data_IF_846181278036
#
_entry.id   IF_846181278036
#
_cell.length_a   1.000
_cell.length_b   1.000
_cell.length_c   1.000
_cell.angle_alpha   90.00
_cell.angle_beta   90.00
_cell.angle_gamma   90.00
#
_symmetry.space_group_name_H-M   'P 1'
#
loop_
_entity.id
_entity.type
_entity.pdbx_description
1 polymer ?
#
# COMPACT_ATOMS: atom_id res chain seq x y z
N UNK A 1 -2.23 -4.53 -16.58
CA UNK A 1 -0.37 -4.25 -16.95
C UNK A 1 -0.06 -5.10 -16.08
N UNK A 2 0.65 -5.69 -17.74
CA UNK A 2 1.77 -6.88 -17.30
C UNK A 2 3.07 -6.43 -16.40
N UNK A 3 3.35 -7.49 -15.78
CA UNK A 3 4.72 -7.11 -14.82
C UNK A 3 5.51 -7.15 -15.15
N UNK A 4 6.02 -7.40 -16.44
CA UNK A 4 7.47 -6.92 -17.53
C UNK A 4 7.33 -5.75 -17.24
N UNK A 5 6.21 -4.91 -18.08
CA UNK A 5 6.32 -3.55 -18.35
C UNK A 5 6.24 -2.52 -16.78
N UNK A 6 5.56 -3.13 -15.91
CA UNK A 6 6.06 -2.84 -14.82
C UNK A 6 7.24 -2.11 -14.10
N UNK A 7 7.80 -3.69 -14.57
CA UNK A 7 9.15 -3.97 -13.75
C UNK A 7 10.27 -2.67 -14.44
N UNK A 8 9.90 -2.51 -15.99
CA UNK A 8 10.61 -2.22 -17.37
C UNK A 8 10.77 -0.35 -16.71
N UNK A 9 9.26 -0.02 -16.32
CA UNK A 9 9.08 1.88 -15.72
C UNK A 9 9.50 1.84 -14.86
N UNK A 10 9.29 1.39 -13.78
CA UNK A 10 9.76 1.17 -12.32
C UNK A 10 11.20 0.45 -11.92
N UNK A 11 12.16 0.57 -12.44
CA UNK A 11 13.45 -0.47 -11.53
C UNK A 11 13.71 -0.76 -10.34
N UNK A 12 13.37 0.57 -9.42
CA UNK A 12 13.93 -0.17 -8.10
C UNK A 12 12.68 -0.67 -7.39
N UNK A 13 11.50 -0.75 -8.01
CA UNK A 13 10.65 -1.59 -7.64
C UNK A 13 10.90 -2.88 -7.95
N UNK A 14 11.66 -3.76 -9.38
CA UNK A 14 12.19 -5.01 -9.79
C UNK A 14 13.11 -5.37 -8.54
N UNK A 15 14.65 -4.27 -8.56
CA UNK A 15 15.57 -4.50 -7.11
C UNK A 15 15.08 -4.90 -6.07
N UNK A 16 13.81 -3.99 -5.16
CA UNK A 16 13.92 -4.42 -4.11
C UNK A 16 12.40 -5.72 -3.95
N UNK A 17 12.07 -6.17 -5.28
CA UNK A 17 11.38 -7.52 -5.53
C UNK A 17 12.68 -8.57 -5.39
N UNK A 18 13.90 -8.25 -6.43
CA UNK A 18 14.52 -9.35 -6.69
C UNK A 18 15.48 -9.74 -5.28
N UNK A 19 15.59 -8.83 -4.17
CA UNK A 19 16.31 -9.02 -3.25
C UNK A 19 15.53 -9.45 -1.86
N UNK A 20 14.03 -9.13 -2.20
CA UNK A 20 13.44 -9.81 -0.97
C UNK A 20 13.14 -11.67 -1.62
N UNK A 21 12.94 -11.97 -3.02
CA UNK A 21 13.04 -13.12 -2.86
C UNK A 21 14.70 -13.70 -2.77
N UNK A 22 15.72 -13.01 -2.97
CA UNK A 22 16.90 -13.58 -2.75
C UNK A 22 16.85 -14.00 -1.29
N UNK A 23 16.68 -13.05 -0.30
CA UNK A 23 16.47 -13.28 0.88
C UNK A 23 15.20 -14.44 1.46
N UNK A 24 14.23 -14.33 0.93
CA UNK A 24 13.29 -15.27 0.95
C UNK A 24 14.10 -16.87 0.80
N UNK A 25 14.55 -16.96 -0.11
CA UNK A 25 15.27 -18.60 0.01
C UNK A 25 15.96 -18.89 0.72
N UNK A 26 17.04 -17.46 1.25
CA UNK A 26 18.24 -18.00 2.28
C UNK A 26 17.03 -18.28 3.71
N UNK A 27 16.13 -17.25 3.91
CA UNK A 27 15.43 -17.22 5.05
C UNK A 27 13.75 -17.78 5.43
N UNK A 28 13.73 -17.97 4.21
CA UNK A 28 12.20 -18.99 4.47
C UNK A 28 11.22 -17.97 4.62
N UNK A 29 11.50 -16.71 4.56
CA UNK A 29 10.18 -15.68 4.68
C UNK A 29 10.39 -14.58 4.00
N UNK A 30 9.51 -13.55 3.47
CA UNK A 30 9.62 -12.34 2.93
C UNK A 30 9.50 -10.72 4.41
N UNK A 31 9.65 -10.15 3.93
CA UNK A 31 9.81 -8.83 4.83
C UNK A 31 8.90 -7.98 4.26
N UNK A 32 8.29 -6.81 4.34
CA UNK A 32 7.55 -5.97 4.02
C UNK A 32 8.52 -4.49 4.29
N UNK A 33 8.48 -3.10 3.86
CA UNK A 33 9.19 -2.44 3.65
C UNK A 33 9.27 -1.51 5.15
N UNK A 34 8.37 -2.23 6.17
CA UNK A 34 8.20 -1.89 7.33
C UNK A 34 8.84 -2.57 8.56
N UNK A 35 8.94 -3.56 7.81
CA UNK A 35 10.01 -4.88 8.91
C UNK A 35 8.80 -5.91 8.88
N UNK A 36 7.23 -6.04 8.35
CA UNK A 36 6.83 -6.96 9.21
C UNK A 36 7.04 -8.21 8.03
N UNK A 37 7.49 -9.92 8.78
CA UNK A 37 7.72 -11.30 8.30
C UNK A 37 6.44 -11.69 7.67
N UNK A 38 6.21 -12.13 6.98
CA UNK A 38 5.72 -13.66 6.01
C UNK A 38 6.69 -14.53 5.79
N UNK A 39 6.24 -15.64 6.00
CA UNK A 39 6.76 -17.09 6.20
C UNK A 39 6.39 -17.38 4.54
N UNK A 40 7.24 -17.99 3.84
CA UNK A 40 6.95 -18.44 2.82
C UNK A 40 7.80 -19.68 2.31
N UNK A 41 7.75 -20.91 3.24
CA UNK A 41 8.34 -22.59 3.13
C UNK A 41 8.17 -22.86 1.54
N UNK A 42 7.36 -22.16 0.53
CA UNK A 42 7.54 -23.20 -0.49
C UNK A 42 8.42 -23.25 -1.29
N UNK A 43 8.90 -20.99 -0.84
CA UNK A 43 10.19 -20.70 -2.17
C UNK A 43 11.26 -21.46 -2.24
N UNK A 44 11.77 -22.93 -0.79
CA UNK A 44 12.29 -23.87 -0.64
C UNK A 44 12.17 -25.04 -1.32
N UNK A 45 10.91 -25.36 -1.69
CA UNK A 45 10.35 -26.46 -2.21
C UNK A 45 11.84 -26.99 -3.48
N UNK A 46 11.81 -28.54 -3.54
CA UNK A 46 12.60 -29.31 -4.39
C UNK A 46 11.57 -29.37 -5.73
N UNK A 47 10.52 -29.38 -5.47
CA UNK A 47 9.46 -29.50 -6.65
C UNK A 47 9.52 -28.20 -6.99
N UNK A 48 9.81 -27.83 -8.69
CA UNK A 48 9.87 -27.19 -9.70
C UNK A 48 8.31 -25.81 -9.45
N UNK A 49 7.18 -27.03 -9.63
CA UNK A 49 5.79 -26.35 -9.57
C UNK A 49 5.66 -25.87 -8.15
N UNK A 50 5.76 -26.40 -6.94
CA UNK A 50 5.83 -25.52 -5.41
C UNK A 50 7.03 -24.93 -4.92
N UNK A 51 8.06 -24.74 -5.99
CA UNK A 51 8.76 -23.47 -5.82
C UNK A 51 8.53 -22.30 -6.31
N UNK A 52 7.51 -22.46 -8.15
CA UNK A 52 7.30 -21.37 -8.37
C UNK A 52 5.84 -20.28 -7.82
N UNK A 53 5.09 -21.36 -6.93
CA UNK A 53 4.13 -21.07 -6.08
C UNK A 53 4.70 -20.05 -5.27
N UNK A 54 5.72 -20.49 -4.58
CA UNK A 54 6.47 -19.65 -3.60
C UNK A 54 6.91 -18.55 -4.03
N UNK A 55 7.36 -18.78 -4.70
CA UNK A 55 8.19 -17.08 -5.28
C UNK A 55 6.76 -16.26 -5.91
N UNK A 56 5.72 -16.67 -6.31
CA UNK A 56 4.61 -16.11 -6.44
C UNK A 56 3.80 -15.49 -5.08
N UNK A 57 3.91 -16.17 -4.07
CA UNK A 57 3.33 -15.88 -3.16
C UNK A 57 4.62 -14.91 -2.15
N UNK A 58 5.75 -15.16 -2.60
CA UNK A 58 6.78 -14.33 -2.19
C UNK A 58 6.61 -12.43 -2.45
N UNK A 59 6.60 -12.60 -3.97
CA UNK A 59 6.13 -11.08 -4.69
C UNK A 59 4.91 -11.19 -3.94
N UNK A 60 3.98 -11.28 -4.07
CA UNK A 60 2.47 -10.55 -3.72
C UNK A 60 2.55 -10.12 -2.12
N UNK A 61 3.06 -11.03 -1.58
CA UNK A 61 3.31 -10.60 -0.11
C UNK A 61 3.71 -9.44 0.35
N UNK A 62 5.17 -9.23 -0.34
CA UNK A 62 5.69 -8.15 -0.25
C UNK A 62 5.08 -6.60 -0.76
N UNK A 63 4.33 -7.20 -1.99
CA UNK A 63 3.69 -6.12 -2.99
C UNK A 63 2.64 -5.62 -1.84
N UNK A 64 1.58 -6.62 -1.45
CA UNK A 64 0.51 -6.08 -1.14
C UNK A 64 0.87 -6.02 0.55
N UNK A 65 1.87 -6.74 1.55
CA UNK A 65 2.00 -5.92 2.75
C UNK A 65 2.75 -5.01 2.67
N UNK A 66 3.56 -4.63 1.98
CA UNK A 66 4.13 -2.86 1.46
C UNK A 66 2.77 -2.01 1.45
N UNK A 67 1.75 -2.06 0.21
CA UNK A 67 0.67 -1.26 0.65
C UNK A 67 0.26 -1.13 1.75
N UNK A 68 -0.35 -2.24 2.64
CA UNK A 68 -0.76 -2.19 3.68
C UNK A 68 0.08 -1.44 4.87
N UNK A 69 1.17 -1.20 4.48
CA UNK A 69 1.80 -0.84 5.77
C UNK A 69 1.92 0.93 5.25
N UNK A 70 1.99 1.34 3.83
CA UNK A 70 1.72 2.85 3.48
C UNK A 70 0.47 3.03 3.86
N UNK A 71 -0.66 2.41 3.76
CA UNK A 71 -2.12 3.08 4.22
C UNK A 71 -1.88 2.90 5.55
N UNK A 72 -1.51 2.26 6.43
CA UNK A 72 -1.54 1.68 8.15
C UNK A 72 -0.90 3.90 8.46
N UNK A 73 -0.03 4.12 7.78
CA UNK A 73 1.21 4.67 8.02
C UNK A 73 0.34 6.38 7.65
N UNK A 74 -0.39 6.51 6.56
CA UNK A 74 -0.81 7.24 6.12
C UNK A 74 -2.60 7.73 7.16
N UNK A 75 -3.22 6.19 7.38
CA UNK A 75 -4.29 6.55 8.25
C UNK A 75 -3.65 7.36 9.89
N UNK A 76 -2.38 6.83 9.90
CA UNK A 76 -2.29 7.28 11.35
C UNK A 76 -1.95 9.20 11.15
N UNK A 77 -1.41 9.53 10.29
CA UNK A 77 -1.02 10.58 9.74
C UNK A 77 -2.26 11.60 9.36
N UNK A 78 -3.33 10.94 8.57
CA UNK A 78 -4.08 11.79 8.53
C UNK A 78 -5.51 11.72 9.93
N UNK A 79 -4.89 11.05 10.72
CA UNK A 79 -6.12 10.70 12.05
C UNK A 79 -5.44 12.45 12.68
N UNK A 80 -4.17 12.13 13.20
CA UNK A 80 -3.39 13.33 13.29
C UNK A 80 -3.33 14.50 13.24
N UNK A 81 -3.66 14.72 11.70
CA UNK A 81 -3.43 16.19 11.06
C UNK A 81 -4.99 16.57 11.27
N UNK A 82 -6.38 15.47 11.17
CA UNK A 82 -7.73 15.78 11.00
C UNK A 82 -7.85 16.65 12.57
N UNK A 83 -7.21 15.87 13.91
CA UNK A 83 -7.14 16.54 14.90
C UNK A 83 -6.41 17.70 15.21
N UNK A 84 -5.23 17.82 15.23
CA UNK A 84 -4.48 18.73 14.99
C UNK A 84 -5.18 20.08 14.51
N UNK A 85 -5.34 20.33 13.31
CA UNK A 85 -6.39 20.84 12.69
C UNK A 85 -7.89 21.37 13.23
N UNK A 86 -8.65 20.73 14.00
CA UNK A 86 -9.71 20.57 14.71
C UNK A 86 -11.07 20.21 13.49
N UNK A 87 -10.82 19.53 12.74
CA UNK A 87 -11.43 19.23 11.65
C UNK A 87 -12.39 18.19 11.79
N UNK A 88 -14.17 18.49 11.59
CA UNK A 88 -15.26 17.31 11.83
C UNK A 88 -15.40 16.43 11.61
N UNK A 89 -14.25 16.18 10.40
CA UNK A 89 -14.19 14.70 9.23
C UNK A 89 -13.83 13.95 10.28
N UNK A 90 -13.58 12.22 9.77
CA UNK A 90 -13.10 11.27 10.30
C UNK A 90 -13.03 10.11 9.65
N UNK A 91 -12.01 9.40 10.06
CA UNK A 91 -11.67 8.09 9.67
C UNK A 91 -12.69 7.22 9.67
N UNK A 92 -13.57 6.67 8.70
CA UNK A 92 -14.89 5.83 9.06
C UNK A 92 -14.23 4.40 8.90
N UNK A 93 -13.40 3.69 8.00
CA UNK A 93 -13.51 2.57 7.40
C UNK A 93 -11.94 2.35 6.51
N UNK A 94 -11.59 1.38 6.58
CA UNK A 94 -10.43 0.83 5.19
C UNK A 94 -11.16 -0.59 4.62
N UNK A 95 -11.19 -0.38 3.39
CA UNK A 95 -11.38 -1.53 2.60
C UNK A 95 -10.06 -2.02 1.80
N UNK A 96 -9.50 -2.87 2.11
CA UNK A 96 -8.41 -3.36 0.55
C UNK A 96 -7.33 -2.22 0.59
N UNK A 97 -7.25 -1.24 -0.29
CA UNK A 97 -6.67 0.05 -0.41
C UNK A 97 -6.56 1.43 -0.43
N UNK A 98 -7.64 1.60 -0.05
CA UNK A 98 -9.29 2.29 0.32
C UNK A 98 -9.65 2.88 1.65
N UNK A 99 -9.17 4.13 1.63
CA UNK A 99 -9.50 4.66 2.50
C UNK A 99 -11.32 5.46 2.56
N UNK A 100 -11.93 5.06 3.60
CA UNK A 100 -13.28 6.26 4.06
C UNK A 100 -13.62 7.12 4.64
N UNK A 101 -13.88 8.50 4.90
CA UNK A 101 -13.83 9.33 5.45
C UNK A 101 -15.42 9.94 5.63
N UNK A 102 -15.92 10.20 6.63
CA UNK A 102 -17.03 11.22 6.42
C UNK A 102 -16.66 12.59 6.36
N UNK A 103 -17.05 13.17 6.06
CA UNK A 103 -16.75 14.54 6.09
C UNK A 103 -17.46 15.70 5.59
N UNK A 104 -17.67 16.96 6.31
CA UNK A 104 -18.67 17.88 6.43
C UNK A 104 -18.75 18.46 5.31
N UNK A 105 -19.58 19.34 4.51
CA UNK A 105 -19.45 19.54 2.94
C UNK A 105 -18.72 20.84 3.08
N UNK A 106 -18.26 21.29 4.15
CA UNK A 106 -17.75 22.57 4.21
C UNK A 106 -16.14 22.86 4.66
N UNK A 107 -15.89 21.26 4.83
CA UNK A 107 -14.37 20.75 4.98
C UNK A 107 -14.06 20.24 3.80
N UNK A 108 -14.59 19.84 2.37
CA UNK A 108 -14.54 18.41 1.90
C UNK A 108 -13.08 18.59 0.78
N UNK A 109 -13.08 20.45 0.25
CA UNK A 109 -11.34 20.60 -0.25
C UNK A 109 -10.61 20.62 0.87
N UNK A 110 -10.80 20.89 1.76
CA UNK A 110 -9.33 20.76 3.00
C UNK A 110 -8.80 19.55 2.95
N UNK A 111 -9.73 18.84 3.62
CA UNK A 111 -9.73 17.24 3.79
C UNK A 111 -9.38 16.50 2.52
N UNK A 112 -9.86 16.70 1.05
CA UNK A 112 -9.27 16.16 0.41
C UNK A 112 -8.13 16.41 -0.11
N UNK A 113 -7.27 17.89 -0.24
CA UNK A 113 -6.12 17.93 -0.29
C UNK A 113 -4.85 17.63 0.78
N UNK A 114 -5.43 17.46 2.50
CA UNK A 114 -5.06 16.87 3.23
C UNK A 114 -4.86 15.34 2.99
N UNK A 115 -5.77 14.58 2.88
CA UNK A 115 -5.68 13.25 2.46
C UNK A 115 -5.02 12.60 1.48
N UNK A 116 -4.83 13.56 0.63
CA UNK A 116 -3.85 13.80 -0.86
C UNK A 116 -2.40 13.73 0.00
N UNK A 117 -2.32 14.82 0.60
CA UNK A 117 -0.91 15.02 0.50
C UNK A 117 -0.03 13.69 1.81
N UNK A 118 -1.40 13.08 2.49
CA UNK A 118 -0.47 12.46 3.74
C UNK A 118 -0.51 11.39 3.01
N UNK A 119 -1.26 10.71 2.09
CA UNK A 119 -0.84 9.70 1.13
C UNK A 119 0.18 9.60 0.53
N UNK A 120 0.58 10.57 -0.18
CA UNK A 120 1.51 11.03 -1.05
C UNK A 120 2.94 10.85 0.17
N UNK A 121 2.76 11.47 0.46
CA UNK A 121 4.00 10.97 1.85
C UNK A 121 4.11 9.95 2.99
N UNK A 122 3.36 9.00 2.52
CA UNK A 122 3.08 7.99 3.66
C UNK A 122 4.74 7.35 3.73
N UNK A 123 4.92 7.36 2.28
CA UNK A 123 6.50 6.66 2.08
C UNK A 123 6.92 7.20 0.39
N UNK A 124 8.15 7.52 0.51
CA UNK A 124 8.99 8.24 -0.07
C UNK A 124 9.38 7.41 -1.10
N UNK A 125 8.41 7.23 -1.94
CA UNK A 125 9.02 6.51 -3.33
C UNK A 125 8.90 7.08 -4.92
N UNK A 126 10.15 6.48 -5.42
CA UNK A 126 10.38 7.22 -6.80
C UNK A 126 10.25 6.27 -7.67
N UNK A 127 9.26 6.31 -8.85
CA UNK A 127 8.01 7.29 -9.15
C UNK A 127 7.19 8.04 -7.45
N UNK A 128 6.90 8.78 -7.89
CA UNK A 128 5.46 8.77 -6.04
C UNK A 128 4.46 8.46 -6.13
N UNK A 129 3.55 8.19 -5.27
CA UNK A 129 2.47 6.78 -5.32
C UNK A 129 1.22 7.87 -5.98
N UNK A 130 0.53 6.95 -6.77
CA UNK A 130 -0.45 7.96 -7.10
C UNK A 130 -1.70 7.91 -6.22
N UNK A 131 -2.38 8.64 -6.06
CA UNK A 131 -3.43 9.07 -5.47
C UNK A 131 -4.24 9.07 -6.17
N UNK A 132 -6.20 8.66 -6.01
CA UNK A 132 -6.85 9.34 -6.38
C UNK A 132 -8.10 9.37 -5.13
N UNK A 133 -8.01 10.34 -5.28
CA UNK A 133 -9.34 11.20 -4.03
C UNK A 133 -10.65 11.42 -4.87
N UNK A 134 -11.94 10.81 -4.62
CA UNK A 134 -13.27 11.04 -5.17
C UNK A 134 -13.73 11.43 -3.83
N UNK A 135 -15.06 12.50 -4.17
CA UNK A 135 -16.17 13.14 -3.02
C UNK A 135 -17.53 12.95 -4.06
N UNK A 136 -18.34 12.20 -2.76
CA UNK A 136 -19.49 11.86 -2.83
C UNK A 136 -20.48 11.74 -1.32
N UNK A 137 -21.88 11.88 -1.61
CA UNK A 137 -23.04 12.04 -0.45
C UNK A 137 -22.90 10.46 0.46
N UNK A 138 -22.46 9.43 -0.93
CA UNK A 138 -22.20 8.68 -0.30
C UNK A 138 -20.93 7.41 -0.60
N UNK A 139 -20.66 6.00 -0.18
CA UNK A 139 -19.22 5.54 -0.48
C UNK A 139 -19.10 5.25 -2.06
N UNK A 140 -20.54 4.51 -2.61
CA UNK A 140 -20.73 4.65 -4.17
C UNK A 140 -20.86 5.87 -4.92
N UNK A 141 -21.15 6.83 -4.68
CA UNK A 141 -21.03 8.09 -5.59
C UNK A 141 -19.29 8.51 -5.70
N UNK A 142 -18.85 8.11 -4.13
CA UNK A 142 -17.15 8.43 -4.33
C UNK A 142 -16.32 8.04 -5.18
N UNK A 143 -16.72 6.45 -5.57
CA UNK A 143 -15.51 5.84 -6.02
C UNK A 143 -16.24 6.16 -7.58
N UNK A 144 -17.04 6.72 -8.00
CA UNK A 144 -17.52 6.84 -9.10
C UNK A 144 -16.31 8.33 -9.84
#
# INVERSE_FOLDING_TARGET
MNITQYFERFPKVKEYIDRSLAAARTDGYVTTLLGRRRPVPEIRAMNRQTRSLGERLAVNSVMQGTAADIIKVAMIAIHRRLREEGRAARLVLQIHDELLLEVPENEVSAVRDLVRQEMIAAYDLDPPLAVDVGAGDDWHEAKS
#
